data_IF_775495941289
#
_entry.id   IF_775495941289
#
_cell.length_a   1.000
_cell.length_b   1.000
_cell.length_c   1.000
_cell.angle_alpha   90.00
_cell.angle_beta   90.00
_cell.angle_gamma   90.00
#
_symmetry.space_group_name_H-M   'P 1'
#
loop_
_entity.id
_entity.type
_entity.pdbx_description
1 polymer ?
#
# COMPACT_ATOMS: atom_id res chain seq x y z
N UNK A 1 -25.92 32.07 13.54
CA UNK A 1 -25.62 31.50 12.17
C UNK A 1 -23.85 31.63 12.22
N UNK A 2 -23.36 30.93 12.43
CA UNK A 2 -22.02 30.56 12.41
C UNK A 2 -21.86 30.51 10.82
N UNK A 3 -21.34 31.33 10.18
CA UNK A 3 -20.68 31.12 8.45
C UNK A 3 -18.89 30.57 8.57
N UNK A 4 -18.68 29.46 7.76
CA UNK A 4 -18.13 28.72 7.73
C UNK A 4 -17.19 29.71 6.68
N UNK A 5 -15.60 29.66 6.82
CA UNK A 5 -14.48 30.23 6.22
C UNK A 5 -13.74 29.25 5.33
N UNK A 6 -13.19 29.15 4.11
CA UNK A 6 -12.54 28.23 3.74
C UNK A 6 -11.21 28.56 4.32
N UNK A 7 -10.13 27.25 4.46
CA UNK A 7 -9.08 27.83 4.61
C UNK A 7 -8.47 27.32 2.97
N UNK A 8 -8.49 28.67 2.81
CA UNK A 8 -7.75 28.54 0.93
C UNK A 8 -5.95 28.30 1.62
N UNK A 9 -5.16 27.32 1.65
CA UNK A 9 -3.88 27.00 1.70
C UNK A 9 -3.16 27.49 0.29
N UNK A 10 -2.86 29.02 0.69
CA UNK A 10 -1.59 29.60 -0.12
C UNK A 10 -0.24 28.80 -0.52
N UNK A 11 0.11 27.92 -1.51
CA UNK A 11 1.35 27.39 -1.06
C UNK A 11 1.95 28.86 -2.09
N UNK A 12 3.11 29.12 -1.34
CA UNK A 12 4.59 30.08 -1.52
C UNK A 12 5.29 29.88 -2.97
N UNK A 13 5.47 30.63 -3.56
CA UNK A 13 6.49 29.68 -4.97
C UNK A 13 8.55 29.86 -4.17
N UNK A 14 8.75 28.75 -3.64
CA UNK A 14 9.76 28.64 -3.55
C UNK A 14 10.44 28.15 -4.66
N UNK A 15 11.10 29.03 -5.65
CA UNK A 15 11.79 29.43 -6.65
C UNK A 15 13.15 28.43 -6.71
N UNK A 16 12.50 27.18 -7.14
CA UNK A 16 13.19 26.32 -7.80
C UNK A 16 12.73 26.27 -9.29
N UNK A 17 13.00 26.62 -10.43
CA UNK A 17 12.84 26.88 -11.82
C UNK A 17 13.58 25.46 -12.33
N UNK A 18 12.81 24.69 -11.96
CA UNK A 18 13.77 23.30 -12.35
C UNK A 18 12.79 23.25 -13.99
N UNK A 19 13.43 23.31 -15.37
CA UNK A 19 13.27 23.19 -16.14
C UNK A 19 11.74 22.02 -16.03
N UNK A 20 10.57 22.65 -16.58
CA UNK A 20 9.24 21.62 -17.00
C UNK A 20 9.94 20.77 -17.76
N UNK A 21 10.63 21.10 -18.84
CA UNK A 21 11.34 19.66 -19.78
C UNK A 21 12.46 19.13 -19.27
N UNK A 22 12.87 19.47 -18.16
CA UNK A 22 13.74 17.91 -17.16
C UNK A 22 13.01 17.11 -16.14
N UNK A 23 11.89 17.48 -16.10
CA UNK A 23 11.14 16.32 -15.43
C UNK A 23 10.89 15.32 -15.72
N UNK A 24 11.09 14.27 -15.00
CA UNK A 24 11.10 12.72 -16.11
C UNK A 24 9.25 13.20 -16.13
N UNK A 25 9.11 12.15 -17.76
CA UNK A 25 7.54 11.94 -17.88
C UNK A 25 7.10 11.42 -16.71
N UNK A 26 5.72 11.42 -16.48
CA UNK A 26 5.22 11.42 -15.49
C UNK A 26 4.02 9.99 -16.47
N UNK A 27 4.10 8.95 -15.52
CA UNK A 27 2.80 8.46 -15.71
C UNK A 27 1.73 7.85 -14.66
N UNK A 28 0.62 8.29 -15.02
CA UNK A 28 -0.26 9.00 -14.07
C UNK A 28 -1.70 7.96 -14.64
N UNK A 29 -2.65 7.72 -13.88
CA UNK A 29 -3.84 7.33 -14.53
C UNK A 29 -4.77 6.80 -13.36
N UNK A 30 -6.31 6.31 -13.33
CA UNK A 30 -6.64 5.64 -12.96
C UNK A 30 -7.31 4.25 -13.02
N UNK A 31 -7.28 3.65 -11.71
CA UNK A 31 -7.78 2.21 -11.14
C UNK A 31 -8.54 1.78 -10.56
N UNK A 32 -8.89 0.65 -10.45
CA UNK A 32 -10.18 0.25 -9.73
C UNK A 32 -9.71 -0.83 -8.86
N UNK A 33 -9.30 -1.28 -7.59
CA UNK A 33 -9.42 -1.82 -6.48
C UNK A 33 -10.22 -2.65 -6.32
N UNK A 34 -9.82 -3.99 -5.29
CA UNK A 34 -11.06 -5.14 -5.34
C UNK A 34 -10.06 -5.76 -3.67
N UNK A 35 -10.83 -5.95 -2.62
CA UNK A 35 -9.70 -6.90 -2.02
C UNK A 35 -10.59 -7.14 -1.04
N UNK A 36 -10.68 -8.78 -0.66
CA UNK A 36 -11.46 -8.97 0.41
C UNK A 36 -10.91 -8.82 1.87
N UNK A 37 -11.70 -8.73 2.66
CA UNK A 37 -11.86 -8.36 3.97
C UNK A 37 -11.31 -9.42 4.62
N UNK A 38 -10.12 -9.69 5.98
CA UNK A 38 -10.38 -10.41 6.96
C UNK A 38 -10.56 -10.60 7.74
N UNK A 39 -11.32 -9.90 8.02
CA UNK A 39 -12.33 -9.69 9.31
C UNK A 39 -13.45 -10.48 9.16
N UNK A 40 -14.42 -10.82 10.41
CA UNK A 40 -15.48 -11.51 10.42
C UNK A 40 -16.39 -11.16 9.73
N UNK A 41 -17.42 -11.47 9.02
CA UNK A 41 -18.50 -10.78 7.82
C UNK A 41 -18.09 -9.49 7.28
N UNK A 42 -16.65 -9.43 6.84
CA UNK A 42 -16.43 -8.20 6.39
C UNK A 42 -16.77 -8.34 4.91
N UNK A 43 -16.85 -7.17 4.53
CA UNK A 43 -17.46 -7.13 2.67
C UNK A 43 -16.33 -6.91 1.94
N UNK A 44 -16.04 -7.47 0.91
CA UNK A 44 -15.42 -7.15 -0.07
C UNK A 44 -15.52 -5.40 -0.35
N UNK A 45 -14.20 -4.98 0.13
CA UNK A 45 -13.91 -3.35 -0.26
C UNK A 45 -13.39 -3.64 -2.01
N UNK A 46 -14.32 -2.22 -2.50
CA UNK A 46 -13.72 -1.72 -4.00
C UNK A 46 -13.54 -0.37 -3.83
N UNK A 47 -12.46 0.45 -4.52
CA UNK A 47 -12.07 2.01 -4.47
C UNK A 47 -11.50 2.23 -5.53
N UNK A 48 -11.81 3.23 -6.00
CA UNK A 48 -11.22 3.72 -7.37
C UNK A 48 -9.47 4.94 -6.92
N UNK A 49 -8.39 4.41 -7.24
CA UNK A 49 -7.53 5.27 -7.00
C UNK A 49 -6.83 6.17 -8.40
N UNK A 50 -5.88 6.61 -7.79
CA UNK A 50 -5.03 7.61 -9.01
C UNK A 50 -3.75 6.56 -8.83
N UNK A 51 -3.47 6.46 -10.29
CA UNK A 51 -2.23 5.42 -9.98
C UNK A 51 -1.63 6.41 -10.71
N UNK A 52 -0.01 6.30 -10.11
CA UNK A 52 1.54 7.04 -10.36
C UNK A 52 2.31 5.85 -10.84
N UNK A 53 2.75 5.94 -11.48
CA UNK A 53 3.97 4.70 -11.82
C UNK A 53 5.34 5.60 -12.00
N UNK A 54 6.49 4.63 -10.87
CA UNK A 54 7.85 5.36 -11.23
C UNK A 54 8.39 5.20 -12.98
N UNK A 55 8.78 5.91 -12.92
CA UNK A 55 9.15 5.57 -14.62
C UNK A 55 10.60 5.25 -14.39
N UNK A 56 11.23 5.13 -13.31
CA UNK A 56 12.80 4.53 -13.08
C UNK A 56 12.50 2.79 -13.08
N UNK A 57 11.73 2.62 -12.78
CA UNK A 57 11.87 0.86 -12.58
C UNK A 57 12.05 0.43 -11.38
N UNK A 58 11.82 1.41 -10.15
CA UNK A 58 12.08 1.25 -9.23
C UNK A 58 10.91 0.54 -8.24
N UNK A 59 9.86 0.52 -8.78
CA UNK A 59 8.74 0.16 -8.22
C UNK A 59 8.31 0.27 -6.77
N UNK A 60 8.42 1.54 -6.24
CA UNK A 60 7.67 2.54 -5.12
C UNK A 60 6.75 2.73 -5.42
N UNK A 61 6.27 2.57 -4.33
CA UNK A 61 5.07 2.83 -3.83
C UNK A 61 4.74 3.94 -3.05
N UNK A 62 3.47 4.42 -3.18
CA UNK A 62 2.88 5.87 -2.31
C UNK A 62 3.79 7.02 -2.77
N UNK A 63 3.19 8.15 -2.18
CA UNK A 63 4.66 9.49 -2.65
C UNK A 63 5.53 9.11 -2.00
N UNK A 64 6.71 9.48 -2.61
CA UNK A 64 8.10 9.08 -2.09
C UNK A 64 8.46 10.28 -3.03
N UNK A 65 9.96 10.66 -2.07
CA UNK A 65 10.83 11.78 -2.17
C UNK A 65 12.24 11.32 -1.97
N UNK A 66 12.87 11.46 -3.18
CA UNK A 66 14.28 10.83 -3.12
C UNK A 66 15.15 11.74 -2.47
N UNK A 67 16.40 10.93 -1.64
CA UNK A 67 16.88 11.47 -0.70
C UNK A 67 18.55 11.80 -1.63
N UNK A 68 19.21 10.63 -2.37
CA UNK A 68 19.76 10.12 -3.31
C UNK A 68 19.40 8.68 -4.41
N UNK A 69 19.57 9.47 -5.69
CA UNK A 69 19.16 8.81 -6.60
C UNK A 69 20.48 7.77 -7.36
N UNK A 70 21.00 7.29 -7.89
CA UNK A 70 21.46 6.47 -9.40
C UNK A 70 20.47 5.86 -10.14
N UNK A 71 21.36 5.24 -11.47
CA UNK A 71 20.89 3.88 -11.76
C UNK A 71 20.11 3.03 -11.23
N UNK A 72 21.25 2.48 -10.50
CA UNK A 72 21.13 1.14 -10.04
C UNK A 72 20.67 1.01 -8.65
N UNK A 73 20.17 2.39 -7.88
CA UNK A 73 19.53 2.54 -6.61
C UNK A 73 19.06 3.91 -6.22
N UNK A 74 17.91 4.13 -5.27
CA UNK A 74 17.47 4.58 -4.88
C UNK A 74 17.07 4.91 -3.12
N UNK A 75 17.54 5.51 -2.43
CA UNK A 75 17.31 6.25 -0.96
C UNK A 75 16.37 7.17 -1.06
N UNK A 76 15.28 7.04 -0.06
CA UNK A 76 13.93 7.85 -0.27
C UNK A 76 13.63 8.04 1.01
N UNK A 77 12.23 9.18 1.25
CA UNK A 77 11.34 9.70 2.22
C UNK A 77 10.18 9.50 1.60
N UNK A 78 9.44 8.63 2.49
CA UNK A 78 8.12 8.54 1.60
C UNK A 78 6.89 8.81 2.51
N UNK A 79 5.33 8.94 2.25
CA UNK A 79 4.16 9.00 3.14
C UNK A 79 3.60 8.05 2.52
N UNK A 80 2.45 7.30 3.26
CA UNK A 80 1.55 6.54 2.64
C UNK A 80 0.39 6.35 3.93
N UNK A 81 -0.94 5.93 2.95
CA UNK A 81 -1.64 5.14 4.65
C UNK A 81 -1.39 3.97 4.33
N UNK A 82 -1.89 3.23 5.37
CA UNK A 82 -2.23 2.06 5.70
C UNK A 82 -2.82 1.22 4.70
N UNK A 83 -2.26 -0.04 4.10
CA UNK A 83 -3.07 -0.77 3.49
C UNK A 83 -4.46 -1.59 4.28
N UNK A 84 -4.40 -1.49 5.42
CA UNK A 84 -5.56 -2.46 6.53
C UNK A 84 -6.64 -1.28 6.64
N UNK A 85 -7.65 -1.85 6.83
CA UNK A 85 -9.00 -1.35 6.86
C UNK A 85 -9.37 -0.97 8.15
N UNK A 86 -9.50 0.50 8.33
CA UNK A 86 -9.72 1.34 9.89
C UNK A 86 -11.35 1.25 9.46
N UNK A 87 -11.69 0.54 9.02
CA UNK A 87 -13.75 0.51 8.62
C UNK A 87 -13.63 -1.38 9.19
N UNK A 88 -12.89 -2.07 9.42
CA UNK A 88 -12.78 -3.54 10.13
C UNK A 88 -13.88 -4.17 8.41
N UNK A 89 -13.94 -4.06 7.49
CA UNK A 89 -14.42 -4.21 6.44
C UNK A 89 -15.98 -4.25 6.73
N UNK A 90 -16.18 -2.86 7.54
CA UNK A 90 -17.63 -2.99 7.48
C UNK A 90 -18.98 -4.03 7.62
N UNK A 91 -17.78 -4.46 8.67
CA UNK A 91 -18.55 -5.90 9.48
C UNK A 91 -19.75 -5.47 10.32
N UNK A 92 -20.99 -5.86 9.97
CA UNK A 92 -21.81 -5.79 11.00
C UNK A 92 -21.70 -6.26 12.62
N UNK A 93 -20.58 -7.46 12.24
CA UNK A 93 -20.30 -7.89 13.76
C UNK A 93 -19.82 -7.06 14.66
N UNK A 94 -18.67 -6.01 13.95
CA UNK A 94 -17.69 -5.64 14.69
C UNK A 94 -17.92 -3.46 14.85
N UNK A 95 -19.11 -3.13 14.30
CA UNK A 95 -19.75 -2.28 14.28
C UNK A 95 -20.21 -1.84 16.06
N UNK A 96 -19.71 -2.30 16.73
CA UNK A 96 -20.27 -2.14 17.91
C UNK A 96 -18.51 -1.99 18.84
N UNK A 97 -17.33 -2.12 18.28
CA UNK A 97 -16.17 -2.04 18.89
C UNK A 97 -15.79 -0.62 18.71
N UNK A 98 -14.39 -0.04 18.75
CA UNK A 98 -13.85 1.07 18.98
C UNK A 98 -13.60 1.50 17.93
N UNK A 99 -13.81 2.71 16.78
CA UNK A 99 -13.85 3.13 15.70
C UNK A 99 -12.57 3.11 15.31
N UNK A 100 -11.44 2.87 14.17
CA UNK A 100 -10.43 3.03 14.19
C UNK A 100 -9.98 4.49 13.17
N UNK A 101 -9.16 5.37 13.70
CA UNK A 101 -8.80 6.16 12.95
C UNK A 101 -7.74 5.60 11.58
N UNK A 102 -7.71 6.76 10.68
CA UNK A 102 -6.99 6.36 9.45
C UNK A 102 -5.67 6.44 9.58
N UNK A 103 -5.07 4.91 9.45
CA UNK A 103 -3.14 5.44 9.59
C UNK A 103 -2.61 6.35 8.52
N UNK A 104 -1.32 7.31 8.81
CA UNK A 104 -0.45 7.40 7.79
C UNK A 104 0.98 7.56 8.29
N UNK A 105 1.28 6.49 7.53
CA UNK A 105 2.94 6.35 7.98
C UNK A 105 3.91 6.92 7.14
N UNK A 106 4.55 7.28 8.05
CA UNK A 106 5.86 8.60 7.89
C UNK A 106 7.00 7.47 7.11
N UNK A 107 7.89 7.35 6.03
CA UNK A 107 8.34 6.07 5.43
C UNK A 107 9.88 6.58 5.31
N UNK A 108 10.95 5.42 5.42
CA UNK A 108 12.49 5.52 4.76
C UNK A 108 12.70 4.33 4.22
N UNK A 109 13.14 4.10 3.06
CA UNK A 109 13.65 3.39 2.13
C UNK A 109 14.44 2.93 0.98
N UNK A 110 14.79 2.14 0.74
CA UNK A 110 15.93 2.12 -0.06
C UNK A 110 15.18 0.92 -1.46
N UNK A 111 15.60 1.31 -2.64
CA UNK A 111 15.20 0.28 -3.56
C UNK A 111 16.80 0.01 -4.74
N UNK A 112 16.88 -1.18 -4.84
CA UNK A 112 18.48 -1.49 -5.75
C UNK A 112 17.64 -1.97 -7.09
N UNK A 113 18.25 -1.78 -8.26
CA UNK A 113 18.18 -3.00 -9.06
C UNK A 113 19.55 -3.88 -8.99
N UNK A 114 18.88 -5.13 -9.87
CA UNK A 114 19.38 -6.16 -9.55
C UNK A 114 19.64 -6.80 -10.91
N UNK A 115 20.24 -7.77 -11.86
CA UNK A 115 20.44 -8.06 -13.13
C UNK A 115 18.94 -9.05 -13.26
N UNK A 116 18.45 -9.43 -12.08
CA UNK A 116 16.90 -10.26 -11.95
C UNK A 116 16.01 -9.48 -11.84
N UNK A 117 15.91 -8.35 -11.12
CA UNK A 117 14.56 -7.95 -11.02
C UNK A 117 15.15 -6.50 -9.55
N UNK A 118 14.09 -6.25 -9.07
CA UNK A 118 14.20 -5.30 -8.17
C UNK A 118 13.84 -5.37 -6.59
N UNK A 119 14.65 -5.24 -5.48
CA UNK A 119 14.84 -4.95 -4.24
C UNK A 119 14.18 -4.21 -3.79
N UNK A 120 13.30 -3.84 -3.02
CA UNK A 120 12.74 -2.87 -1.94
C UNK A 120 12.94 -3.17 -0.63
N UNK A 121 13.46 -2.57 0.67
CA UNK A 121 13.59 -2.21 1.99
C UNK A 121 12.69 -1.13 2.30
N UNK A 122 11.65 -1.09 3.06
CA UNK A 122 11.85 0.16 4.21
C UNK A 122 11.06 -0.26 5.49
N UNK A 123 11.13 0.92 6.40
CA UNK A 123 10.62 1.19 7.26
C UNK A 123 9.74 1.84 7.59
N UNK A 124 8.32 2.09 8.08
CA UNK A 124 7.64 3.21 8.35
C UNK A 124 7.01 3.58 9.69
N UNK A 125 6.20 4.01 10.39
CA UNK A 125 5.62 4.49 11.38
C UNK A 125 4.47 5.57 11.21
N UNK A 126 3.64 4.97 11.88
CA UNK A 126 2.24 5.95 11.78
C UNK A 126 2.74 7.21 12.65
N UNK A 127 1.91 8.31 11.96
CA UNK A 127 1.78 9.80 12.83
C UNK A 127 0.11 9.97 12.96
N UNK A 128 -0.61 9.59 12.69
CA UNK A 128 -2.13 10.24 12.87
C UNK A 128 -2.83 9.09 13.87
N UNK A 129 -2.68 7.54 13.83
CA UNK A 129 -3.94 6.72 14.21
C UNK A 129 -3.23 5.69 15.52
N UNK A 130 -2.30 5.60 15.82
CA UNK A 130 -1.64 4.44 16.40
C UNK A 130 0.08 5.15 16.33
N UNK A 131 0.50 4.09 17.77
CA UNK A 131 2.36 4.12 17.92
C UNK A 131 2.90 2.86 17.11
N UNK A 132 2.09 2.52 16.25
CA UNK A 132 2.70 1.40 15.35
C UNK A 132 3.75 1.72 14.50
N UNK A 133 4.80 0.66 14.12
CA UNK A 133 5.81 0.59 13.08
C UNK A 133 5.53 -0.20 12.34
N UNK A 134 6.27 -0.43 10.85
CA UNK A 134 6.17 -1.43 10.16
C UNK A 134 7.48 -1.84 9.06
N UNK A 135 7.94 -2.72 8.64
CA UNK A 135 9.35 -2.72 7.93
C UNK A 135 8.27 -3.61 6.59
N UNK A 136 9.22 -3.12 5.60
CA UNK A 136 8.72 -3.84 4.10
C UNK A 136 10.01 -4.34 3.58
N UNK A 137 9.79 -5.65 3.08
CA UNK A 137 11.39 -6.04 2.17
C UNK A 137 10.19 -6.90 1.03
N UNK A 138 10.53 -6.20 -0.04
CA UNK A 138 9.77 -6.76 -1.48
C UNK A 138 11.06 -7.08 -2.56
N UNK A 139 10.84 -8.48 -2.95
CA UNK A 139 11.29 -8.71 -4.52
C UNK A 139 10.91 -8.60 -5.29
N UNK A 140 10.91 -7.88 -6.35
CA UNK A 140 9.69 -7.95 -7.34
C UNK A 140 11.06 -8.55 -8.95
N UNK A 141 10.29 -9.12 -9.64
CA UNK A 141 11.32 -10.08 -10.41
C UNK A 141 11.18 -9.06 -11.73
N UNK A 142 12.75 -9.36 -12.84
CA UNK A 142 12.14 -9.20 -14.15
C UNK A 142 10.82 -9.99 -14.76
N UNK A 143 10.44 -8.77 -16.25
CA UNK A 143 8.99 -9.22 -16.79
C UNK A 143 9.53 -10.90 -17.26
N UNK A 144 8.51 -11.82 -16.95
CA UNK A 144 8.45 -12.97 -17.83
C UNK A 144 8.40 -13.22 -18.99
N UNK A 145 7.46 -12.19 -19.53
CA UNK A 145 7.15 -12.16 -21.08
C UNK A 145 7.77 -10.64 -21.66
N UNK A 146 8.80 -10.36 -21.92
CA UNK A 146 9.54 -9.22 -22.13
C UNK A 146 9.57 -8.59 -23.47
N UNK A 147 8.63 -9.40 -24.36
CA UNK A 147 8.36 -8.86 -25.92
C UNK A 147 8.25 -7.67 -26.45
N UNK A 148 9.00 -6.74 -26.95
CA UNK A 148 8.75 -4.92 -26.66
C UNK A 148 7.26 -5.19 -27.31
N UNK A 149 6.35 -4.16 -26.50
CA UNK A 149 4.83 -4.52 -26.83
C UNK A 149 3.76 -5.08 -26.41
N UNK A 150 4.61 -6.53 -25.84
CA UNK A 150 3.97 -7.63 -25.13
C UNK A 150 3.07 -7.62 -23.54
N UNK A 151 2.63 -7.82 -23.30
CA UNK A 151 2.10 -8.14 -22.10
C UNK A 151 3.28 -8.12 -21.41
N UNK A 152 3.90 -7.53 -20.08
CA UNK A 152 4.49 -7.59 -19.23
C UNK A 152 4.49 -8.11 -17.58
N UNK A 153 4.75 -9.65 -17.71
CA UNK A 153 4.27 -9.83 -15.98
C UNK A 153 5.69 -9.94 -15.49
N UNK A 154 5.54 -9.25 -14.20
CA UNK A 154 6.20 -9.37 -13.54
C UNK A 154 5.84 -9.69 -11.78
N UNK A 155 6.48 -11.11 -11.49
CA UNK A 155 5.75 -11.30 -10.13
C UNK A 155 6.94 -10.83 -9.00
N UNK A 156 6.59 -11.13 -8.23
CA UNK A 156 6.92 -10.30 -6.55
C UNK A 156 6.23 -11.44 -5.23
N UNK A 157 7.47 -11.38 -4.57
CA UNK A 157 7.79 -11.30 -3.28
C UNK A 157 7.29 -10.46 -2.17
N UNK A 158 6.81 -10.17 -1.41
CA UNK A 158 6.80 -9.23 -0.21
C UNK A 158 6.75 -9.88 1.23
N UNK A 159 7.52 -9.67 2.32
CA UNK A 159 7.36 -9.81 3.44
C UNK A 159 7.00 -8.15 4.09
N UNK A 160 6.25 -8.54 5.05
CA UNK A 160 5.69 -7.43 6.20
C UNK A 160 5.89 -7.82 7.24
N UNK A 161 6.66 -6.95 8.67
CA UNK A 161 6.40 -7.23 9.65
C UNK A 161 6.47 -6.01 10.49
N UNK A 162 4.83 -6.15 11.19
CA UNK A 162 3.84 -5.14 11.72
C UNK A 162 4.41 -5.65 12.95
N UNK A 163 4.42 -4.28 14.14
CA UNK A 163 4.77 -4.25 15.67
C UNK A 163 3.45 -4.27 16.31
N UNK A 164 3.65 -4.91 17.63
CA UNK A 164 2.27 -5.14 18.41
C UNK A 164 1.44 -4.33 18.22
N UNK A 165 2.02 -2.84 18.45
CA UNK A 165 0.78 -1.55 18.64
C UNK A 165 0.42 -1.25 17.28
N UNK A 166 0.88 -1.92 15.73
CA UNK A 166 -0.57 -1.82 15.06
C UNK A 166 -1.09 -3.08 14.97
N UNK A 167 -0.63 -4.27 14.82
CA UNK A 167 -1.29 -5.29 14.89
C UNK A 167 -2.44 -5.74 16.14
N UNK A 168 -2.54 -4.64 17.01
CA UNK A 168 -3.42 -4.64 18.40
C UNK A 168 -4.33 -3.71 18.26
N UNK A 169 -3.73 -2.60 17.24
CA UNK A 169 -4.82 -1.40 16.91
C UNK A 169 -5.85 -2.01 15.90
N UNK A 170 -5.45 -3.07 14.82
CA UNK A 170 -6.37 -3.51 13.88
C UNK A 170 -7.24 -4.79 14.37
N UNK A 171 -6.40 -5.38 14.79
CA UNK A 171 -7.13 -7.02 15.09
C UNK A 171 -7.23 -7.35 16.57
N UNK A 172 -7.17 -6.30 17.68
CA UNK A 172 -7.28 -6.41 18.90
C UNK A 172 -8.50 -6.39 19.60
N UNK A 173 -8.63 -6.67 20.95
CA UNK A 173 -10.20 -7.00 21.30
C UNK A 173 -9.72 -6.09 22.84
N UNK A 174 -10.20 -5.18 22.78
CA UNK A 174 -10.18 -4.59 24.48
C UNK A 174 -11.35 -4.98 25.10
N UNK A 175 -10.88 -5.08 26.79
CA UNK A 175 -11.55 -5.91 27.54
C UNK A 175 -13.26 -5.07 27.76
N UNK A 176 -13.58 -4.06 27.26
CA UNK A 176 -14.99 -3.44 27.11
C UNK A 176 -15.61 -3.75 26.09
N UNK A 177 -14.56 -4.01 24.57
CA UNK A 177 -15.31 -4.84 23.24
C UNK A 177 -15.32 -6.12 23.54
N UNK A 178 -15.04 -6.94 24.33
CA UNK A 178 -15.21 -8.38 24.77
C UNK A 178 -16.95 -9.19 25.37
N UNK A 179 -16.94 -9.93 24.16
CA UNK A 179 -18.23 -10.02 24.75
C UNK A 179 -18.59 -12.03 24.20
N UNK A 180 -19.30 -12.80 24.56
CA UNK A 180 -19.92 -14.02 24.11
C UNK A 180 -19.69 -14.58 22.82
N UNK A 181 -18.25 -15.08 22.35
CA UNK A 181 -17.83 -15.41 20.79
C UNK A 181 -17.02 -14.49 20.23
N UNK A 182 -16.43 -13.15 21.23
CA UNK A 182 -15.24 -12.41 20.89
C UNK A 182 -14.56 -11.48 22.11
N UNK A 183 -13.93 -12.91 22.53
CA UNK A 183 -13.19 -12.43 23.85
C UNK A 183 -12.10 -11.69 23.90
N UNK A 184 -11.42 -10.76 24.78
CA UNK A 184 -10.11 -10.03 24.65
C UNK A 184 -9.39 -10.77 24.10
N UNK A 185 -8.31 -10.01 23.23
CA UNK A 185 -7.48 -10.38 22.68
C UNK A 185 -6.74 -9.20 22.30
N UNK A 186 -5.31 -9.42 22.73
CA UNK A 186 -4.00 -8.43 22.53
C UNK A 186 -3.12 -9.63 21.51
N UNK A 187 -2.83 -8.01 20.53
CA UNK A 187 -2.12 -8.84 19.44
C UNK A 187 -0.53 -8.39 19.22
N UNK A 188 0.52 -9.64 19.16
CA UNK A 188 1.88 -9.39 19.69
C UNK A 188 1.90 -8.87 17.79
N UNK A 189 3.68 -9.05 18.18
CA UNK A 189 3.82 -8.52 16.74
C UNK A 189 4.08 -9.49 15.13
N UNK A 190 3.66 -9.73 14.56
CA UNK A 190 2.96 -9.98 13.46
C UNK A 190 4.09 -10.01 12.08
N UNK A 191 3.78 -11.20 11.28
CA UNK A 191 4.65 -10.95 9.77
C UNK A 191 3.21 -11.44 9.06
N UNK A 192 3.05 -10.21 7.82
CA UNK A 192 2.69 -10.85 6.95
C UNK A 192 3.29 -11.24 5.26
N UNK A 193 3.31 -12.44 4.45
CA UNK A 193 3.58 -12.79 3.68
C UNK A 193 2.90 -12.24 2.17
N UNK A 194 3.13 -11.88 1.18
CA UNK A 194 2.55 -11.52 0.12
C UNK A 194 3.13 -11.79 -1.33
N UNK A 195 2.48 -12.72 -1.94
CA UNK A 195 2.93 -13.02 -3.12
C UNK A 195 2.11 -12.42 -4.46
N UNK A 196 2.35 -11.85 -5.48
CA UNK A 196 1.94 -11.57 -6.63
C UNK A 196 2.33 -11.58 -8.00
N UNK A 197 1.31 -10.41 -8.83
CA UNK A 197 1.94 -10.43 -9.87
C UNK A 197 1.59 -9.30 -10.53
N UNK A 198 2.21 -8.89 -11.40
CA UNK A 198 1.98 -7.26 -11.91
C UNK A 198 2.07 -7.73 -12.98
N UNK A 199 0.79 -6.92 -13.91
CA UNK A 199 0.80 -7.02 -15.32
C UNK A 199 0.83 -5.82 -15.82
N UNK A 200 1.31 -5.64 -16.80
CA UNK A 200 1.74 -4.22 -17.71
C UNK A 200 1.06 -4.42 -19.08
N UNK A 201 0.22 -4.18 -19.98
CA UNK A 201 -0.11 -4.43 -21.68
C UNK A 201 -0.08 -2.76 -22.43
N UNK A 202 1.44 -2.02 -23.26
CA UNK A 202 1.27 -1.20 -23.82
C UNK A 202 0.07 -1.88 -24.53
N UNK A 203 -1.37 -0.47 -24.58
CA UNK A 203 -2.22 -0.40 -25.85
C UNK A 203 -1.83 0.62 -27.14
N UNK A 204 -0.54 1.06 -27.05
CA UNK A 204 -0.17 2.24 -27.79
C UNK A 204 0.79 2.96 -27.47
N UNK A 205 1.34 3.95 -28.08
CA UNK A 205 2.74 4.82 -27.60
C UNK A 205 2.36 5.68 -26.22
N UNK A 206 1.00 5.60 -25.42
CA UNK A 206 0.81 6.32 -24.37
C UNK A 206 0.00 5.82 -23.76
N UNK A 207 -0.79 5.01 -23.65
CA UNK A 207 -1.92 4.13 -22.62
C UNK A 207 -1.05 3.12 -22.67
N UNK A 208 -1.17 2.75 -21.60
CA UNK A 208 -0.82 1.21 -20.87
C UNK A 208 -1.53 0.93 -19.52
N UNK A 209 -2.46 -0.49 -20.20
CA UNK A 209 -3.40 -1.16 -19.54
C UNK A 209 -2.27 -1.58 -17.84
N UNK A 210 -2.43 -1.43 -17.07
CA UNK A 210 -1.85 -2.24 -15.44
C UNK A 210 -2.69 -3.13 -14.74
N UNK A 211 -2.46 -3.89 -14.32
CA UNK A 211 -2.94 -4.89 -13.30
C UNK A 211 -2.24 -5.31 -12.16
N UNK A 212 -3.03 -5.53 -11.33
CA UNK A 212 -2.11 -6.31 -9.96
C UNK A 212 -3.30 -7.58 -9.45
N UNK A 213 -2.40 -8.75 -9.14
CA UNK A 213 -3.73 -9.82 -8.61
C UNK A 213 -2.41 -10.27 -7.65
N UNK A 214 -2.78 -10.60 -6.36
CA UNK A 214 -1.83 -10.55 -5.27
C UNK A 214 -2.69 -11.62 -3.96
N UNK A 215 -2.24 -12.20 -2.96
CA UNK A 215 -2.52 -12.82 -1.98
C UNK A 215 -1.62 -12.81 -0.65
N UNK A 216 -2.21 -12.18 0.44
CA UNK A 216 -1.56 -11.82 1.25
C UNK A 216 -1.78 -13.00 2.95
N UNK A 217 -1.30 -13.66 2.89
CA UNK A 217 -0.93 -14.56 4.77
C UNK A 217 -0.44 -13.70 5.44
N UNK A 218 -1.19 -14.16 6.87
CA UNK A 218 -1.26 -13.03 7.85
C UNK A 218 -0.66 -14.55 8.65
N UNK A 219 0.30 -14.09 10.11
CA UNK A 219 1.25 -14.51 11.06
C UNK A 219 0.11 -15.49 11.90
N UNK A 220 0.20 -16.00 13.40
CA UNK A 220 -0.69 -16.18 14.12
C UNK A 220 -1.10 -15.10 15.02
N UNK A 221 -0.29 -14.43 15.02
CA UNK A 221 -0.67 -12.84 16.19
C UNK A 221 -2.09 -12.56 15.26
N UNK A 222 -1.87 -12.16 13.77
CA UNK A 222 -3.04 -11.93 13.35
C UNK A 222 -4.60 -12.83 13.25
N UNK A 223 -3.93 -14.19 12.59
CA UNK A 223 -5.25 -15.09 12.62
C UNK A 223 -5.83 -15.38 13.71
N UNK A 224 -5.09 -15.53 15.05
CA UNK A 224 -5.59 -16.38 16.36
C UNK A 224 -6.61 -14.78 16.63
N UNK A 225 -6.83 -14.42 16.38
CA UNK A 225 -7.63 -12.92 16.53
C UNK A 225 -8.93 -12.95 16.68
N UNK A 226 -9.96 -13.38 17.24
CA UNK A 226 -11.28 -13.99 17.30
C UNK A 226 -12.10 -13.04 16.38
N UNK A 227 -11.96 -11.44 15.41
CA UNK A 227 -12.04 -11.16 14.82
C UNK A 227 -11.91 -11.28 13.51
N UNK A 228 -11.20 -11.73 13.04
CA UNK A 228 -10.52 -12.51 11.77
C UNK A 228 -10.71 -13.71 11.34
N UNK A 229 -11.24 -13.66 10.21
CA UNK A 229 -11.73 -15.19 9.33
C UNK A 229 -10.82 -15.90 8.48
N UNK A 230 -10.20 -14.54 7.58
CA UNK A 230 -9.42 -14.97 6.69
C UNK A 230 -7.74 -14.70 6.99
N UNK A 231 -7.18 -16.06 6.94
CA UNK A 231 -5.66 -16.16 7.35
C UNK A 231 -4.60 -16.01 6.04
N UNK A 232 -5.66 -16.16 5.05
CA UNK A 232 -5.35 -15.38 3.81
C UNK A 232 -6.06 -15.00 3.08
N UNK A 233 -6.04 -13.33 2.44
CA UNK A 233 -6.66 -12.82 1.81
C UNK A 233 -6.42 -12.14 0.20
N UNK A 234 -6.95 -12.21 -0.61
CA UNK A 234 -6.84 -11.92 -1.98
C UNK A 234 -7.02 -10.14 -2.11
N UNK A 235 -6.44 -9.84 -3.11
CA UNK A 235 -6.12 -8.45 -3.73
C UNK A 235 -6.29 -8.64 -5.26
N UNK A 236 -6.91 -7.34 -6.23
CA UNK A 236 -6.84 -7.27 -7.14
C UNK A 236 -6.60 -5.46 -7.86
N UNK A 237 -6.22 -5.65 -8.70
CA UNK A 237 -5.87 -4.00 -9.15
C UNK A 237 -6.46 -4.06 -10.72
N UNK A 238 -7.01 -3.36 -11.15
CA UNK A 238 -7.09 -2.93 -13.05
C UNK A 238 -7.36 -1.47 -13.31
N UNK A 239 -6.07 -0.42 -14.11
CA UNK A 239 -6.90 0.25 -14.39
C UNK A 239 -5.76 0.64 -15.86
N UNK A 240 -5.47 2.31 -16.38
CA UNK A 240 -5.19 2.85 -17.37
C UNK A 240 -4.13 3.84 -16.45
N UNK A 241 -3.07 3.71 -17.19
CA UNK A 241 -1.81 4.98 -16.99
C UNK A 241 -1.63 5.41 -18.49
N UNK A 242 -1.60 7.11 -18.49
CA UNK A 242 -0.88 7.29 -19.47
C UNK A 242 0.48 8.19 -19.19
N UNK A 243 0.90 7.98 -20.07
CA UNK A 243 2.53 8.38 -20.42
C UNK A 243 2.44 9.79 -20.63
N UNK A 244 3.20 10.93 -20.25
CA UNK A 244 3.05 12.40 -20.58
C UNK A 244 4.30 12.56 -20.85
N UNK A 245 4.20 12.40 -21.94
CA UNK A 245 5.25 12.51 -23.20
C UNK A 245 6.20 11.60 -23.62
#
# INVERSE_FOLDING_TARGET
MKTKLPFLLLLAPCAALADLASLPAVRSGAGANISQSPFVDGDTRTNADVLSRDQDGFDLAGATLAVSKTDARQFYVGAGVDDWDYKRGDSPQLRDMHALDRAINLRLGGAWKLPSGVVNAEVGKDVAAHKGAQAHLRYTLNSIAPAQGSLSARPYLEGQWLSSDMTDYYVGVDADEAKAGRPAYQAGDALALKAGIRLEQPLGARWTLVGDVNATGYGSEITDSPIVENSTVWGGQVGLTYKWR
#
